data_IF_664843626497
#
_entry.id   IF_664843626497
#
_cell.length_a   1.000
_cell.length_b   1.000
_cell.length_c   1.000
_cell.angle_alpha   90.00
_cell.angle_beta   90.00
_cell.angle_gamma   90.00
#
_symmetry.space_group_name_H-M   'P 1'
#
loop_
_entity.id
_entity.type
_entity.pdbx_description
1 polymer ?
#
# COMPACT_ATOMS: atom_id res chain seq x y z
N UNK A 1 -15.08 -18.57 -10.79
CA UNK A 1 -14.19 -18.43 -11.44
C UNK A 1 -13.24 -19.81 -11.82
N UNK A 2 -13.02 -20.14 -12.99
CA UNK A 2 -12.17 -20.69 -13.47
C UNK A 2 -10.87 -19.78 -13.87
N UNK A 3 -10.40 -20.17 -13.18
CA UNK A 3 -8.05 -19.13 -13.69
C UNK A 3 -7.95 -18.19 -12.82
N UNK A 4 -8.25 -18.45 -11.27
CA UNK A 4 -7.25 -17.68 -10.31
C UNK A 4 -5.97 -18.54 -10.23
N UNK A 5 -4.70 -17.91 -10.77
CA UNK A 5 -3.79 -18.68 -11.06
C UNK A 5 -3.44 -19.07 -9.15
N UNK A 6 -2.76 -19.71 -8.56
CA UNK A 6 -2.85 -19.84 -7.12
C UNK A 6 -1.05 -19.49 -6.61
N UNK A 7 -1.25 -18.70 -5.66
CA UNK A 7 -0.15 -17.86 -5.63
C UNK A 7 0.95 -18.90 -4.56
N UNK A 8 2.08 -18.72 -5.38
CA UNK A 8 2.69 -20.27 -4.50
C UNK A 8 3.40 -19.51 -3.01
N UNK A 9 3.65 -19.71 -1.88
CA UNK A 9 3.81 -19.23 -0.96
C UNK A 9 5.25 -19.70 -0.28
N UNK A 10 6.29 -19.32 -0.29
CA UNK A 10 7.44 -19.53 0.35
C UNK A 10 7.84 -18.97 1.82
N UNK A 11 7.69 -19.98 2.85
CA UNK A 11 8.05 -19.63 3.85
C UNK A 11 9.62 -20.18 4.12
N UNK A 12 10.02 -19.31 5.13
CA UNK A 12 11.65 -19.08 5.10
C UNK A 12 11.80 -18.78 6.74
N UNK A 13 12.93 -19.51 7.19
CA UNK A 13 13.12 -19.05 9.09
C UNK A 13 13.57 -17.57 9.06
N UNK A 14 14.71 -16.90 8.27
CA UNK A 14 15.37 -15.94 8.71
C UNK A 14 14.90 -15.22 7.60
N UNK A 15 15.48 -13.94 7.97
CA UNK A 15 15.66 -12.68 6.58
C UNK A 15 16.98 -13.38 5.74
N UNK A 16 17.59 -13.83 6.35
CA UNK A 16 19.00 -14.15 5.32
C UNK A 16 18.10 -14.67 4.04
N UNK A 17 17.32 -16.13 4.72
CA UNK A 17 17.04 -16.51 3.53
C UNK A 17 16.36 -15.82 2.82
N UNK A 18 15.71 -15.00 3.04
CA UNK A 18 14.70 -14.16 1.91
C UNK A 18 15.43 -13.29 0.99
N UNK A 19 16.63 -12.87 1.36
CA UNK A 19 18.34 -12.28 0.80
C UNK A 19 18.49 -12.91 -0.18
N UNK A 20 18.88 -13.96 0.65
CA UNK A 20 19.22 -15.05 -0.55
C UNK A 20 18.42 -15.30 -1.61
N UNK A 21 17.36 -15.64 -1.48
CA UNK A 21 16.20 -15.24 -2.75
C UNK A 21 16.21 -14.26 -3.64
N UNK A 22 16.44 -12.89 -3.26
CA UNK A 22 16.10 -11.92 -3.64
C UNK A 22 17.12 -11.11 -3.42
N UNK A 23 18.33 -10.89 -3.32
CA UNK A 23 19.58 -10.53 -2.85
C UNK A 23 19.07 -8.10 -2.50
N UNK A 24 18.55 -8.33 -3.66
CA UNK A 24 17.82 -6.59 -3.22
C UNK A 24 16.99 -5.93 -2.42
N UNK A 25 16.36 -7.19 -1.62
CA UNK A 25 15.69 -6.63 -0.38
C UNK A 25 16.44 -6.00 0.80
N UNK A 26 15.47 -4.42 1.30
CA UNK A 26 15.85 -4.36 2.12
C UNK A 26 16.29 -5.18 3.51
N UNK A 27 17.09 -5.08 4.32
CA UNK A 27 17.67 -5.82 5.52
C UNK A 27 15.95 -5.75 6.52
N UNK A 28 14.92 -5.18 6.81
CA UNK A 28 13.73 -4.77 7.40
C UNK A 28 12.95 -5.70 6.72
N UNK A 29 13.02 -6.05 5.29
CA UNK A 29 11.93 -6.98 5.07
C UNK A 29 11.37 -8.39 5.48
N UNK A 30 10.12 -8.40 5.70
CA UNK A 30 10.02 -9.48 6.25
C UNK A 30 9.03 -10.53 5.53
N UNK A 31 8.90 -10.30 4.11
CA UNK A 31 8.46 -10.88 3.08
C UNK A 31 8.55 -9.71 1.64
N UNK A 32 8.59 -10.50 0.48
CA UNK A 32 8.03 -10.22 -0.85
C UNK A 32 7.56 -10.88 -1.86
N UNK A 33 6.25 -9.80 -2.82
CA UNK A 33 5.81 -10.69 -3.79
C UNK A 33 6.52 -10.40 -5.14
N UNK A 34 6.49 -11.63 -5.70
CA UNK A 34 7.36 -11.18 -7.36
C UNK A 34 6.38 -11.52 -8.41
N UNK A 35 6.22 -11.00 -9.27
CA UNK A 35 5.67 -11.00 -10.41
C UNK A 35 6.15 -10.60 -11.59
N UNK A 36 6.84 -11.56 -12.13
CA UNK A 36 7.71 -11.89 -13.55
C UNK A 36 7.07 -12.57 -14.71
N UNK A 37 7.57 -12.18 -15.76
CA UNK A 37 6.97 -13.38 -17.25
C UNK A 37 6.44 -14.62 -16.67
N UNK A 38 7.22 -15.00 -16.76
CA UNK A 38 7.63 -16.71 -15.86
C UNK A 38 6.90 -16.94 -14.89
N UNK A 39 7.26 -16.93 -13.65
CA UNK A 39 7.06 -16.50 -12.59
C UNK A 39 6.50 -15.71 -11.69
N UNK A 40 5.29 -16.20 -10.67
CA UNK A 40 4.59 -15.24 -9.76
C UNK A 40 4.89 -16.27 -8.47
N UNK A 41 5.18 -15.77 -7.70
CA UNK A 41 5.46 -16.47 -5.77
C UNK A 41 5.14 -15.23 -4.98
N UNK A 42 5.34 -15.21 -3.93
CA UNK A 42 5.78 -14.98 -2.47
C UNK A 42 6.59 -15.74 -1.74
N UNK A 43 7.20 -14.59 -0.92
CA UNK A 43 8.20 -15.43 0.08
C UNK A 43 8.31 -14.74 1.15
N UNK A 44 8.16 -15.24 2.62
CA UNK A 44 7.95 -14.78 3.66
C UNK A 44 8.99 -15.30 4.52
N UNK A 45 9.26 -14.38 5.37
CA UNK A 45 9.57 -14.87 6.81
C UNK A 45 8.51 -15.70 7.92
N UNK A 46 8.79 -16.81 8.13
CA UNK A 46 7.83 -17.43 9.34
C UNK A 46 6.86 -16.14 10.44
N UNK A 47 8.35 -15.70 10.55
CA UNK A 47 7.85 -14.97 12.14
C UNK A 47 7.38 -13.32 11.77
N UNK A 48 7.37 -13.28 10.22
CA UNK A 48 6.08 -12.10 9.83
C UNK A 48 5.15 -11.73 10.40
N UNK A 49 4.32 -12.62 10.53
CA UNK A 49 2.65 -13.31 10.79
C UNK A 49 1.92 -13.01 10.05
N UNK A 50 1.05 -12.86 10.03
CA UNK A 50 -0.44 -13.14 8.95
C UNK A 50 -0.37 -12.03 8.40
N UNK A 51 -0.01 -10.40 8.95
CA UNK A 51 -0.25 -9.39 8.16
C UNK A 51 1.04 -9.43 7.03
N UNK A 52 2.31 -9.94 7.07
CA UNK A 52 2.95 -9.86 6.17
C UNK A 52 2.39 -10.72 4.78
N UNK A 53 1.86 -11.61 5.28
CA UNK A 53 1.30 -12.55 4.25
C UNK A 53 0.00 -12.01 3.26
N UNK A 54 -0.83 -11.83 4.04
CA UNK A 54 -1.76 -10.35 3.64
C UNK A 54 -1.65 -9.09 3.09
N UNK A 55 -0.60 -8.77 2.93
CA UNK A 55 0.31 -7.52 2.52
C UNK A 55 0.76 -8.02 1.09
N UNK A 56 1.95 -9.11 0.85
CA UNK A 56 1.93 -9.83 -0.27
C UNK A 56 1.01 -10.23 -0.86
N UNK A 57 -0.36 -10.86 -0.16
CA UNK A 57 -1.27 -11.33 -1.24
C UNK A 57 -2.14 -10.27 -1.89
N UNK A 58 -1.96 -9.15 -1.21
CA UNK A 58 -2.79 -8.03 -1.55
C UNK A 58 -1.94 -7.06 -2.96
N UNK A 59 -1.35 -7.45 -3.08
CA UNK A 59 0.03 -7.25 -4.07
C UNK A 59 -0.82 -8.16 -5.72
N UNK A 60 -0.47 -9.17 -5.07
CA UNK A 60 -1.54 -10.46 -5.95
C UNK A 60 -2.56 -10.12 -6.65
N UNK A 61 -3.69 -10.28 -5.70
CA UNK A 61 -4.77 -9.37 -5.44
C UNK A 61 -4.76 -8.60 -6.64
N UNK A 62 -4.31 -7.33 -6.24
CA UNK A 62 -4.54 -6.06 -6.78
C UNK A 62 -3.41 -6.15 -8.26
N UNK A 63 -2.85 -7.09 -8.59
CA UNK A 63 -2.22 -7.14 -9.92
C UNK A 63 -3.09 -7.89 -11.01
N UNK A 64 -3.68 -9.25 -10.14
CA UNK A 64 -4.18 -10.21 -11.52
C UNK A 64 -5.80 -9.73 -11.33
N UNK A 65 -6.26 -8.66 -10.65
CA UNK A 65 -7.79 -8.48 -11.17
C UNK A 65 -8.02 -6.98 -11.18
N UNK A 66 -7.09 -6.16 -10.95
CA UNK A 66 -7.26 -4.66 -11.47
C UNK A 66 -5.61 -4.46 -12.81
N UNK A 67 -5.25 -4.63 -13.38
CA UNK A 67 -3.95 -4.81 -14.40
C UNK A 67 -3.70 -3.28 -14.63
N UNK A 68 -3.12 -2.14 -14.27
CA UNK A 68 -2.48 -1.40 -14.89
C UNK A 68 -1.84 -0.14 -14.00
N UNK A 69 -1.07 0.58 -14.12
CA UNK A 69 0.21 1.19 -14.04
C UNK A 69 -0.21 2.40 -12.45
N UNK A 70 -0.02 1.57 -11.70
CA UNK A 70 -0.41 2.33 -10.56
C UNK A 70 1.07 3.22 -9.50
N UNK A 71 0.92 4.35 -9.01
CA UNK A 71 1.92 5.29 -8.60
C UNK A 71 1.85 4.08 -7.18
N UNK A 72 3.35 4.50 -6.70
CA UNK A 72 3.88 3.39 -6.12
C UNK A 72 3.39 3.56 -4.07
N UNK A 73 2.77 4.73 -3.98
CA UNK A 73 1.76 5.24 -2.61
C UNK A 73 0.98 4.18 -2.74
N UNK A 74 0.10 4.02 -4.36
CA UNK A 74 -1.04 3.38 -3.93
C UNK A 74 -1.14 2.07 -4.18
N UNK A 75 -0.02 1.56 -4.66
CA UNK A 75 0.37 -0.09 -4.67
C UNK A 75 0.54 -0.70 -3.27
N UNK A 76 1.25 0.11 -2.62
CA UNK A 76 2.07 -0.03 -0.85
C UNK A 76 0.69 0.30 -0.12
N UNK A 77 -0.21 1.26 -0.24
CA UNK A 77 -1.27 1.61 0.42
C UNK A 77 -2.26 1.30 0.56
N UNK A 78 -2.68 0.37 -0.91
CA UNK A 78 -3.62 -0.71 -0.78
C UNK A 78 -3.36 -2.07 -0.15
N UNK A 79 -1.54 -2.38 -0.42
CA UNK A 79 -1.15 -3.64 0.56
C UNK A 79 -1.28 -3.64 1.83
N UNK A 80 -1.21 -2.53 2.41
CA UNK A 80 -1.02 -1.72 3.55
C UNK A 80 -2.53 -1.87 4.38
N UNK A 81 -3.59 -1.25 3.53
CA UNK A 81 -4.90 -1.24 4.07
C UNK A 81 -5.30 -2.56 4.13
N UNK A 82 -4.99 -4.20 3.23
CA UNK A 82 -5.65 -4.84 2.99
C UNK A 82 -5.13 -5.78 4.31
N UNK A 83 -3.41 -5.65 4.75
CA UNK A 83 -3.13 -6.46 4.90
C UNK A 83 -3.76 -6.39 7.14
N UNK A 84 -4.42 -5.61 6.82
CA UNK A 84 -5.49 -5.78 8.31
C UNK A 84 -6.94 -6.13 8.21
N UNK A 85 -6.94 -6.80 7.18
CA UNK A 85 -8.16 -7.49 6.69
C UNK A 85 -8.51 -9.16 7.65
N UNK A 86 -10.03 -9.05 8.38
CA UNK A 86 -10.03 -10.22 8.65
C UNK A 86 -11.38 -10.71 8.13
N UNK A 87 -11.17 -12.04 7.92
CA UNK A 87 -12.27 -13.07 7.90
C UNK A 87 -13.15 -13.38 8.90
N UNK A 88 -14.26 -13.04 8.33
CA UNK A 88 -15.78 -12.56 9.71
C UNK A 88 -16.19 -14.34 9.00
N UNK A 89 -16.58 -14.80 7.79
CA UNK A 89 -17.09 -15.82 7.79
C UNK A 89 -17.04 -16.05 5.98
N UNK A 90 -17.18 -17.10 5.63
CA UNK A 90 -17.62 -17.35 3.74
C UNK A 90 -17.66 -16.33 2.96
N UNK A 91 -18.51 -15.31 3.24
CA UNK A 91 -19.22 -14.37 2.36
C UNK A 91 -18.78 -12.80 2.67
N UNK A 92 -18.00 -12.73 3.89
CA UNK A 92 -17.49 -11.35 4.93
C UNK A 92 -16.01 -11.17 5.59
N UNK A 93 -15.42 -9.92 4.41
CA UNK A 93 -14.53 -9.71 5.17
C UNK A 93 -14.47 -8.47 5.49
N UNK A 94 -13.70 -8.29 6.88
CA UNK A 94 -13.75 -6.40 7.26
C UNK A 94 -12.39 -6.23 6.30
N UNK A 95 -12.12 -4.90 6.22
CA UNK A 95 -10.97 -4.66 5.96
C UNK A 95 -10.61 -3.11 6.37
N UNK A 96 -9.89 -2.07 6.21
CA UNK A 96 -9.34 -0.77 6.63
C UNK A 96 -9.22 -0.87 8.20
N UNK A 97 -9.08 -1.86 8.67
CA UNK A 97 -8.57 -1.65 10.54
C UNK A 97 -7.82 -0.93 10.59
N UNK A 98 -7.76 -0.51 11.80
CA UNK A 98 -5.92 0.27 12.66
C UNK A 98 -5.11 -0.15 12.16
N UNK A 99 -4.07 0.19 11.30
CA UNK A 99 -3.01 -0.50 11.68
C UNK A 99 -1.54 0.42 12.65
N UNK A 100 -1.54 0.00 13.95
CA UNK A 100 -1.29 0.52 15.11
C UNK A 100 0.40 1.00 14.99
N UNK A 101 1.02 0.06 14.17
CA UNK A 101 2.06 0.47 13.69
C UNK A 101 2.94 1.87 13.14
N UNK A 102 1.84 1.79 12.07
CA UNK A 102 1.61 3.15 11.02
C UNK A 102 1.08 4.16 11.44
N UNK A 103 0.28 3.92 12.43
CA UNK A 103 -0.49 5.39 13.61
C UNK A 103 0.92 5.66 14.43
N UNK A 104 1.13 5.05 15.26
CA UNK A 104 2.49 5.25 15.55
C UNK A 104 3.89 5.78 14.84
N UNK A 105 3.78 5.57 13.95
CA UNK A 105 4.96 6.12 12.86
C UNK A 105 4.39 7.81 12.32
N UNK A 106 2.90 7.55 11.82
CA UNK A 106 2.76 8.98 11.64
C UNK A 106 2.51 9.77 12.60
N UNK A 107 2.62 9.25 14.10
CA UNK A 107 2.58 10.41 14.93
C UNK A 107 4.00 10.63 15.70
N UNK A 108 5.10 9.68 15.46
CA UNK A 108 6.30 10.19 16.28
C UNK A 108 7.03 10.18 14.75
N UNK A 109 6.96 9.91 13.70
CA UNK A 109 8.26 10.65 12.70
C UNK A 109 7.53 11.68 11.78
N UNK A 110 8.62 12.10 10.92
CA UNK A 110 8.32 13.35 10.14
C UNK A 110 7.62 12.70 9.02
N UNK A 111 6.97 13.28 8.76
CA UNK A 111 6.61 13.09 7.21
C UNK A 111 7.03 13.49 6.00
N UNK A 112 6.86 12.35 5.37
CA UNK A 112 7.81 13.47 3.74
C UNK A 112 6.58 14.10 3.10
N UNK A 113 7.38 14.94 2.42
CA UNK A 113 6.38 16.17 1.35
C UNK A 113 5.59 15.10 0.86
N UNK A 114 4.43 15.67 0.11
CA UNK A 114 3.43 14.92 -0.33
C UNK A 114 3.25 14.96 -1.98
N UNK A 115 4.53 15.83 -2.39
CA UNK A 115 5.01 15.58 -3.43
C UNK A 115 5.60 14.08 -4.02
N UNK A 116 6.56 13.73 -3.03
CA UNK A 116 7.36 13.06 -2.95
C UNK A 116 6.77 11.39 -2.43
N UNK A 117 5.66 11.80 -1.64
CA UNK A 117 4.71 10.68 -1.38
C UNK A 117 4.31 10.17 -2.45
N UNK A 118 3.82 11.19 -3.51
CA UNK A 118 2.54 10.76 -4.32
C UNK A 118 3.39 10.48 -5.72
N UNK A 119 4.90 10.83 -6.00
CA UNK A 119 5.26 10.91 -7.03
C UNK A 119 6.95 9.47 -7.19
N UNK A 120 7.37 9.55 -5.83
CA UNK A 120 8.27 8.22 -5.62
C UNK A 120 7.71 7.02 -5.08
N UNK A 121 8.59 6.02 -6.16
CA UNK A 121 9.17 4.50 -5.41
C UNK A 121 9.65 4.24 -4.08
N UNK A 122 8.92 3.34 -3.25
CA UNK A 122 9.32 3.22 -2.20
C UNK A 122 11.43 2.74 -2.19
N UNK A 123 11.59 2.04 -3.23
CA UNK A 123 12.82 1.62 -3.78
C UNK A 123 14.08 2.70 -3.66
N UNK A 124 13.39 4.32 -3.80
CA UNK A 124 14.13 5.76 -4.41
C UNK A 124 14.39 5.67 -2.72
N UNK A 125 13.96 5.20 -1.81
CA UNK A 125 13.85 6.69 -0.40
C UNK A 125 14.71 5.68 0.20
N UNK A 126 16.13 6.81 0.62
CA UNK A 126 17.33 6.46 0.90
C UNK A 126 17.62 5.69 2.60
N UNK A 127 16.80 6.75 3.29
CA UNK A 127 16.50 6.86 4.49
C UNK A 127 15.78 6.15 5.25
N UNK A 128 15.88 5.35 6.03
CA UNK A 128 15.07 4.42 7.09
C UNK A 128 13.73 5.04 7.16
N UNK A 129 13.67 6.36 8.00
CA UNK A 129 12.79 7.08 8.17
C UNK A 129 11.86 7.37 7.21
N UNK A 130 12.57 7.79 5.98
CA UNK A 130 11.59 8.30 4.48
C UNK A 130 10.69 7.02 4.25
N UNK A 131 11.33 5.75 4.41
CA UNK A 131 10.65 4.43 4.22
C UNK A 131 9.41 4.69 5.13
N UNK A 132 9.55 4.06 6.46
CA UNK A 132 8.53 4.30 7.39
C UNK A 132 7.52 5.25 7.28
N UNK A 133 7.84 6.26 7.31
CA UNK A 133 6.85 7.45 6.76
C UNK A 133 6.23 7.36 5.34
N UNK A 134 6.61 6.50 4.44
CA UNK A 134 6.04 6.29 3.15
C UNK A 134 4.91 5.27 3.32
N UNK A 135 5.29 3.98 3.70
CA UNK A 135 4.35 3.30 3.83
C UNK A 135 3.05 3.52 4.62
N UNK A 136 4.09 4.25 5.75
CA UNK A 136 2.04 5.34 7.01
C UNK A 136 1.87 6.08 5.98
N UNK A 137 1.84 6.92 5.60
CA UNK A 137 1.43 7.58 4.99
C UNK A 137 0.41 7.47 3.50
N UNK A 138 0.98 6.50 2.55
CA UNK A 138 0.60 5.85 1.78
C UNK A 138 -0.76 4.92 2.00
N UNK A 139 -0.88 4.41 3.56
CA UNK A 139 -1.65 3.57 4.44
C UNK A 139 -3.35 4.79 4.77
N UNK A 140 -2.56 5.55 5.29
CA UNK A 140 -3.71 6.44 5.66
C UNK A 140 -3.88 7.39 4.54
N UNK A 141 -3.19 7.17 3.21
CA UNK A 141 -4.03 8.28 1.93
C UNK A 141 -4.72 7.09 1.41
N UNK A 142 -5.13 6.09 1.25
CA UNK A 142 -5.35 4.85 0.81
C UNK A 142 -6.74 4.69 1.33
N UNK A 143 -6.82 4.89 3.48
CA UNK A 143 -7.81 4.73 3.85
C UNK A 143 -8.48 5.86 3.70
N UNK A 144 -8.07 7.05 3.81
CA UNK A 144 -8.76 8.48 3.70
C UNK A 144 -9.39 8.21 2.42
N UNK A 145 -8.87 8.04 1.03
CA UNK A 145 -9.77 7.44 -0.13
C UNK A 145 -10.75 6.52 -0.28
N UNK A 146 -10.50 5.61 0.58
CA UNK A 146 -11.17 4.12 0.26
C UNK A 146 -12.77 3.49 1.46
N UNK A 147 -12.77 4.45 1.71
CA UNK A 147 -13.56 5.12 3.41
C UNK A 147 -14.48 5.96 3.29
N UNK A 148 -14.93 6.59 2.07
CA UNK A 148 -15.32 7.71 1.71
C UNK A 148 -16.34 7.38 0.31
N UNK A 149 -17.08 7.08 0.06
CA UNK A 149 -17.80 6.87 -1.79
C UNK A 149 -17.70 7.84 -2.38
N UNK A 150 -17.36 9.14 -1.89
CA UNK A 150 -17.07 10.55 -3.16
C UNK A 150 -15.62 10.25 -3.63
N UNK A 151 -14.71 10.40 -2.23
CA UNK A 151 -13.13 10.30 -2.56
C UNK A 151 -12.88 9.21 -3.42
N UNK A 152 -13.54 7.97 -3.18
CA UNK A 152 -13.53 6.20 -3.90
C UNK A 152 -13.53 7.08 -5.18
N UNK A 153 -14.35 7.52 -5.52
CA UNK A 153 -15.03 7.81 -7.63
C UNK A 153 -13.47 9.24 -7.91
N UNK A 154 -13.25 9.67 -6.92
CA UNK A 154 -12.41 10.51 -7.57
C UNK A 154 -10.90 10.20 -7.31
N UNK A 155 -10.63 8.96 -6.21
CA UNK A 155 -9.29 8.22 -6.52
C UNK A 155 -9.41 7.55 -7.83
N UNK A 156 -10.70 6.50 -8.25
CA UNK A 156 -10.41 5.93 -9.64
C UNK A 156 -10.00 6.65 -10.83
N UNK A 157 -10.69 7.99 -10.99
CA UNK A 157 -10.18 8.66 -11.81
C UNK A 157 -8.81 9.47 -12.01
N UNK A 158 -8.79 9.77 -10.76
CA UNK A 158 -6.76 10.02 -10.38
C UNK A 158 -6.00 8.76 -10.92
N UNK A 159 -6.13 7.81 -10.55
CA UNK A 159 -5.35 6.75 -10.55
C UNK A 159 -5.29 6.48 -12.63
N UNK A 160 -6.96 6.66 -13.07
CA UNK A 160 -6.55 6.44 -14.60
C UNK A 160 -6.02 7.36 -15.19
N UNK A 161 -6.33 8.59 -14.10
CA UNK A 161 -5.39 9.67 -15.16
C UNK A 161 -3.74 9.90 -15.42
N UNK A 162 -3.03 9.32 -14.29
CA UNK A 162 -1.69 9.18 -13.91
C UNK A 162 -1.13 8.03 -14.44
N UNK A 163 -2.16 6.78 -14.71
CA UNK A 163 -1.60 6.05 -15.09
C UNK A 163 -1.60 5.82 -17.01
N UNK A 164 -2.28 6.69 -17.55
CA UNK A 164 -2.07 7.11 -18.78
C UNK A 164 -1.04 8.46 -18.89
N UNK A 165 -0.02 8.92 -17.66
CA UNK A 165 1.00 9.50 -17.62
C UNK A 165 0.15 10.93 -17.42
N UNK A 166 -0.86 11.42 -16.75
CA UNK A 166 -0.65 12.26 -16.50
C UNK A 166 0.15 13.11 -15.19
N UNK A 167 0.64 14.13 -15.43
CA UNK A 167 1.33 15.06 -13.87
C UNK A 167 0.31 14.45 -12.59
N UNK A 168 1.05 14.01 -11.60
CA UNK A 168 0.06 13.84 -10.38
C UNK A 168 -0.72 15.26 -10.38
N UNK A 169 0.12 16.60 -10.14
CA UNK A 169 -0.25 17.38 -9.38
C UNK A 169 -1.37 18.26 -10.03
N UNK A 170 -1.48 17.99 -11.57
CA UNK A 170 -2.30 18.26 -12.49
C UNK A 170 -4.04 17.28 -12.10
N UNK A 171 -3.46 15.50 -12.05
CA UNK A 171 -4.44 14.83 -11.63
C UNK A 171 -4.99 15.04 -10.45
N UNK A 172 -4.20 15.24 -9.29
CA UNK A 172 -4.69 15.45 -8.00
C UNK A 172 -5.64 16.92 -7.83
N UNK A 173 -5.50 17.98 -8.37
CA UNK A 173 -6.31 19.09 -8.59
C UNK A 173 -7.54 18.66 -9.18
N UNK A 174 -7.45 18.11 -10.83
CA UNK A 174 -8.78 17.83 -11.49
C UNK A 174 -10.08 16.97 -10.86
N UNK A 175 -9.21 15.59 -10.30
CA UNK A 175 -9.88 14.57 -9.63
C UNK A 175 -10.28 14.62 -8.29
N UNK A 176 -9.77 15.39 -7.20
CA UNK A 176 -9.67 14.96 -6.05
C UNK A 176 -9.93 16.79 -5.80
N UNK A 177 -9.46 17.78 -6.12
CA UNK A 177 -9.97 18.98 -5.58
C UNK A 177 -8.91 19.35 -5.05
N UNK A 178 -7.69 18.61 -4.64
CA UNK A 178 -6.31 18.95 -3.98
C UNK A 178 -5.12 19.83 -5.12
N UNK A 179 -4.56 20.02 -3.92
CA UNK A 179 -3.02 20.48 -4.30
C UNK A 179 -2.40 19.40 -2.89
N UNK A 180 -1.48 19.45 -3.18
CA UNK A 180 -0.44 18.79 -1.99
C UNK A 180 -0.35 19.53 -0.72
N UNK A 181 -0.32 20.88 -0.15
CA UNK A 181 -0.56 21.10 0.42
C UNK A 181 -2.05 20.92 1.62
N UNK A 182 -3.49 20.95 0.73
CA UNK A 182 -4.59 20.51 1.26
C UNK A 182 -5.01 19.21 1.03
N UNK A 183 -3.91 18.68 0.37
CA UNK A 183 -4.15 16.84 0.91
C UNK A 183 -3.42 16.59 2.08
N UNK A 184 -2.08 17.29 2.50
CA UNK A 184 -1.56 17.17 3.81
C UNK A 184 -2.46 17.63 4.60
N UNK A 185 -2.98 18.90 4.82
CA UNK A 185 -3.88 19.24 5.64
C UNK A 185 -4.90 18.14 5.80
N UNK A 186 -5.73 17.51 4.60
CA UNK A 186 -6.78 16.62 5.01
C UNK A 186 -6.96 15.64 5.47
N UNK A 187 -4.93 15.08 5.35
CA UNK A 187 -4.91 13.99 5.94
C UNK A 187 -4.48 14.16 7.52
N UNK A 188 -3.75 14.91 7.96
CA UNK A 188 -3.43 15.49 9.26
C UNK A 188 -4.92 15.41 9.71
N UNK A 189 -5.96 16.21 9.32
CA UNK A 189 -7.00 16.72 10.29
C UNK A 189 -7.97 15.06 10.39
N UNK A 190 -8.05 13.96 9.15
CA UNK A 190 -8.13 13.18 9.41
C UNK A 190 -8.08 12.05 10.30
N UNK A 191 -6.72 11.90 10.56
CA UNK A 191 -5.82 11.04 11.42
C UNK A 191 -6.17 11.58 13.13
N UNK A 192 -6.81 13.00 12.88
CA UNK A 192 -6.95 13.42 14.28
C UNK A 192 -8.46 13.29 14.64
N UNK A 193 -8.86 12.67 13.59
CA UNK A 193 -10.55 12.91 13.66
C UNK A 193 -10.62 11.24 14.09
N UNK A 194 -12.24 11.21 13.96
CA UNK A 194 -12.88 9.78 13.72
C UNK A 194 -12.77 8.87 12.52
N UNK A 195 -12.06 8.07 12.66
CA UNK A 195 -11.41 7.19 11.63
C UNK A 195 -12.63 5.91 10.81
N UNK A 196 -13.05 6.13 9.67
CA UNK A 196 -14.09 5.32 9.60
C UNK A 196 -13.23 3.71 9.38
N UNK A 197 -14.57 3.02 9.15
CA UNK A 197 -14.13 1.29 8.71
C UNK A 197 -14.51 1.59 7.38
N UNK A 198 -14.12 0.81 6.20
CA UNK A 198 -14.50 0.20 5.10
C UNK A 198 -15.05 -1.39 4.93
#
# INVERSE_FOLDING_TARGET
>A
AEGARKLPVYLVHTRSELREIHPGLPETAAGFYSAGEIDVYSALNRRGGDDVLLHEYAHHFMYQNFPGAYPGWFVEGFAEFFMTATVENADAVKVGYFNQNRLNVLNHVAWIPMETLLTAHPRQLQQRYERAAFYSQSWLLTHYMLTDPERRRGLDAFLAAVGRGAPEAEALKTHLGHDYASLEAALRAYLRGRMGYA
#
